data_IF_316744361441
#
_entry.id   IF_316744361441
#
_cell.length_a   1.000
_cell.length_b   1.000
_cell.length_c   1.000
_cell.angle_alpha   90.00
_cell.angle_beta   90.00
_cell.angle_gamma   90.00
#
_symmetry.space_group_name_H-M   'P 1'
#
loop_
_entity.id
_entity.type
_entity.pdbx_description
1 polymer ?
#
# COMPACT_ATOMS: atom_id res chain seq x y z
N UNK A 1 19.78 -4.26 8.56
CA UNK A 1 19.57 -5.16 7.54
C UNK A 1 18.51 -6.21 8.09
N UNK A 2 19.58 -6.81 8.78
CA UNK A 2 18.89 -8.39 8.68
C UNK A 2 17.99 -8.31 10.07
N UNK A 3 18.25 -7.52 10.66
CA UNK A 3 17.14 -7.28 11.99
C UNK A 3 16.02 -6.93 11.99
N UNK A 4 15.80 -6.49 11.16
CA UNK A 4 14.67 -5.17 10.44
C UNK A 4 13.82 -6.44 10.03
N UNK A 5 14.43 -7.44 9.03
CA UNK A 5 13.19 -8.29 8.62
C UNK A 5 13.27 -9.34 9.57
N UNK A 6 14.19 -9.61 10.30
CA UNK A 6 13.72 -10.69 11.93
C UNK A 6 12.64 -9.95 12.57
N UNK A 7 11.72 -8.64 12.96
CA UNK A 7 11.65 -7.46 13.36
C UNK A 7 9.95 -7.88 12.72
N UNK A 8 10.04 -7.79 11.12
CA UNK A 8 9.34 -7.41 10.60
C UNK A 8 8.60 -8.89 10.62
N UNK A 9 8.91 -10.37 10.41
CA UNK A 9 8.78 -11.04 10.60
C UNK A 9 7.86 -11.70 12.19
N UNK A 10 8.59 -10.80 13.01
CA UNK A 10 8.08 -11.16 14.21
C UNK A 10 6.48 -10.33 14.19
N UNK A 11 6.81 -8.65 14.01
CA UNK A 11 5.35 -8.06 13.88
C UNK A 11 3.85 -8.86 13.13
N UNK A 12 4.46 -9.27 12.00
CA UNK A 12 3.61 -10.02 10.69
C UNK A 12 2.90 -11.68 11.87
N UNK A 13 3.23 -12.38 13.04
CA UNK A 13 3.11 -13.18 13.32
C UNK A 13 3.63 -14.18 12.68
N UNK A 14 4.79 -14.30 11.89
CA UNK A 14 5.56 -15.32 11.65
C UNK A 14 5.69 -14.91 9.94
N UNK A 15 6.35 -15.49 9.26
CA UNK A 15 7.23 -15.81 8.22
C UNK A 15 5.82 -15.91 6.67
N UNK A 16 5.38 -17.31 7.41
CA UNK A 16 3.70 -18.02 6.31
C UNK A 16 3.14 -16.83 6.46
N UNK A 17 2.44 -15.87 7.49
CA UNK A 17 1.89 -15.04 7.38
C UNK A 17 2.33 -13.33 6.85
N UNK A 18 4.19 -13.02 6.97
CA UNK A 18 4.15 -12.04 6.59
C UNK A 18 4.22 -11.99 4.59
N UNK A 19 4.68 -13.40 4.19
CA UNK A 19 4.26 -13.83 2.82
C UNK A 19 3.01 -13.30 2.26
N UNK A 20 1.79 -14.26 2.86
CA UNK A 20 0.58 -13.80 2.49
C UNK A 20 0.34 -12.55 2.56
N UNK A 21 0.52 -11.86 3.67
CA UNK A 21 -0.19 -10.18 3.41
C UNK A 21 1.05 -9.68 2.28
N UNK A 22 2.34 -9.90 1.88
CA UNK A 22 3.17 -9.19 1.03
C UNK A 22 2.71 -9.74 -0.55
N UNK A 23 2.05 -10.82 -0.73
CA UNK A 23 1.31 -11.50 -1.59
C UNK A 23 0.04 -10.57 -2.05
N UNK A 24 -1.23 -10.49 -1.13
CA UNK A 24 -2.18 -9.84 -1.36
C UNK A 24 -1.82 -8.54 -1.45
N UNK A 25 -0.93 -7.43 -1.09
CA UNK A 25 -0.93 -6.08 -1.50
C UNK A 25 -0.36 -5.97 -3.08
N UNK A 26 0.47 -6.93 -3.16
CA UNK A 26 1.22 -7.06 -5.12
C UNK A 26 0.12 -7.55 -5.71
N UNK A 27 -1.17 -7.94 -5.43
CA UNK A 27 -2.26 -8.83 -6.18
C UNK A 27 -1.48 -10.14 -7.61
N UNK A 28 0.05 -10.87 -6.72
CA UNK A 28 0.66 -11.26 -7.40
C UNK A 28 0.16 -13.11 -7.79
N UNK A 29 0.07 -13.16 -9.20
CA UNK A 29 -0.39 -15.15 -9.74
C UNK A 29 0.10 -15.92 -8.97
N UNK A 30 0.95 -15.65 -8.25
CA UNK A 30 1.72 -16.88 -7.25
C UNK A 30 2.03 -16.02 -6.35
N UNK A 31 1.87 -16.59 -5.17
CA UNK A 31 2.50 -16.23 -4.04
C UNK A 31 3.35 -16.41 -3.92
N UNK A 32 4.49 -15.34 -2.56
CA UNK A 32 5.22 -15.59 -2.08
C UNK A 32 5.83 -17.00 -1.22
N UNK A 33 6.77 -17.45 -1.01
CA UNK A 33 6.94 -18.62 -0.15
C UNK A 33 7.21 -18.13 1.06
N UNK A 34 6.59 -18.58 2.48
CA UNK A 34 7.53 -18.81 3.36
C UNK A 34 9.14 -19.17 3.76
N UNK A 35 9.54 -19.81 2.27
CA UNK A 35 11.20 -19.84 2.10
C UNK A 35 11.66 -18.37 1.61
N UNK A 36 10.94 -17.90 0.59
CA UNK A 36 11.58 -17.08 -0.12
C UNK A 36 12.00 -15.50 1.54
N UNK A 37 10.98 -15.36 2.25
CA UNK A 37 10.86 -14.54 3.31
C UNK A 37 12.20 -14.69 4.24
N UNK A 38 12.51 -16.57 4.31
CA UNK A 38 13.58 -16.58 5.51
C UNK A 38 14.52 -16.50 4.73
N UNK A 39 14.50 -16.46 3.19
CA UNK A 39 16.17 -16.11 2.53
C UNK A 39 16.85 -14.84 2.98
N UNK A 40 15.46 -13.95 2.39
CA UNK A 40 15.65 -12.59 3.21
C UNK A 40 16.67 -12.17 4.31
N UNK A 41 16.50 -12.73 5.33
CA UNK A 41 17.10 -12.65 6.48
C UNK A 41 18.61 -12.91 6.38
N UNK A 42 19.65 -13.55 4.96
CA UNK A 42 20.30 -14.14 4.68
C UNK A 42 20.91 -13.39 4.00
N UNK A 43 20.21 -12.67 2.73
CA UNK A 43 20.38 -12.22 1.23
C UNK A 43 19.83 -11.07 1.33
N UNK A 44 19.39 -10.45 2.37
CA UNK A 44 18.63 -8.89 1.90
C UNK A 44 17.27 -8.90 1.41
N UNK A 45 16.76 -8.08 1.11
CA UNK A 45 15.15 -7.59 0.35
C UNK A 45 15.41 -7.18 -0.92
N UNK A 46 14.94 -7.88 -2.11
CA UNK A 46 15.00 -7.15 -3.45
C UNK A 46 14.32 -6.25 -3.11
N UNK A 47 13.98 -4.83 -3.69
CA UNK A 47 13.59 -3.46 -4.01
C UNK A 47 12.51 -3.43 -4.01
N UNK A 48 11.79 -4.24 -5.10
CA UNK A 48 10.23 -4.78 -5.25
C UNK A 48 9.76 -4.30 -4.00
N UNK A 49 9.91 -5.45 -2.86
CA UNK A 49 9.22 -5.96 -1.65
C UNK A 49 9.29 -4.56 -0.92
N UNK A 50 10.04 -4.15 -0.85
CA UNK A 50 10.80 -2.57 0.36
C UNK A 50 9.31 -1.74 0.35
N UNK A 51 8.80 -1.79 -1.01
CA UNK A 51 7.03 -0.76 -0.77
C UNK A 51 6.37 -1.39 -0.25
N UNK A 52 5.73 -2.58 -0.68
CA UNK A 52 4.51 -3.26 0.02
C UNK A 52 5.00 -3.77 1.57
N UNK A 53 6.27 -4.18 1.79
CA UNK A 53 6.28 -3.80 2.96
C UNK A 53 6.13 -2.94 4.07
N UNK A 54 6.69 -1.79 3.46
CA UNK A 54 6.79 -0.35 4.45
C UNK A 54 4.92 -0.34 4.83
N UNK A 55 4.28 -0.54 3.51
CA UNK A 55 2.20 -0.89 3.56
C UNK A 55 1.71 -1.64 4.49
N UNK A 56 2.29 -3.15 3.96
CA UNK A 56 1.71 -4.15 5.09
C UNK A 56 2.09 -3.90 6.40
N UNK A 57 3.51 -3.08 6.90
CA UNK A 57 3.54 -3.05 8.37
C UNK A 57 3.05 -2.04 8.68
N UNK A 58 2.78 -0.78 7.95
CA UNK A 58 1.91 0.36 8.60
C UNK A 58 3.02 1.21 8.65
N UNK A 59 4.38 1.18 8.27
CA UNK A 59 5.56 2.28 8.03
C UNK A 59 6.15 1.61 9.59
N UNK A 60 5.97 0.88 10.79
CA UNK A 60 6.73 0.40 11.61
C UNK A 60 8.14 0.19 11.54
N UNK A 61 8.37 -0.69 9.69
CA UNK A 61 9.57 -0.60 9.89
C UNK A 61 9.68 -0.07 8.33
N UNK A 62 11.02 1.23 8.05
CA UNK A 62 10.85 2.02 7.02
C UNK A 62 11.73 0.88 5.98
N UNK A 63 11.59 1.61 4.34
CA UNK A 63 12.30 0.94 3.29
C UNK A 63 13.84 1.51 3.15
N UNK A 64 14.46 2.06 4.12
CA UNK A 64 15.60 2.50 4.48
C UNK A 64 16.28 1.31 5.44
N UNK A 65 15.44 1.08 6.57
CA UNK A 65 15.73 0.10 7.31
C UNK A 65 16.16 -1.12 6.52
N UNK A 66 15.17 -1.36 5.78
CA UNK A 66 15.17 -3.34 4.92
C UNK A 66 17.06 -2.51 3.93
N UNK A 67 16.76 -1.70 3.08
CA UNK A 67 17.94 -1.62 1.84
C UNK A 67 17.79 0.36 1.97
N UNK A 68 19.03 0.69 2.78
CA UNK A 68 19.28 1.94 3.42
C UNK A 68 20.71 2.65 1.86
N UNK A 69 20.84 1.55 1.47
CA UNK A 69 21.65 1.39 -0.10
C UNK A 69 20.71 1.67 -0.98
N UNK A 70 19.33 1.51 -1.46
CA UNK A 70 18.87 1.57 -2.23
C UNK A 70 17.97 3.50 -1.72
N UNK A 71 17.81 3.27 -0.71
CA UNK A 71 16.62 4.08 -0.10
C UNK A 71 17.61 5.27 0.84
N UNK A 72 18.26 6.16 0.54
CA UNK A 72 19.16 6.83 1.39
C UNK A 72 18.34 7.50 2.31
N UNK A 73 18.46 7.66 3.91
CA UNK A 73 17.58 7.84 4.66
C UNK A 73 17.56 9.65 5.01
N UNK A 74 18.46 10.20 4.13
CA UNK A 74 18.55 11.37 3.74
C UNK A 74 17.42 11.86 3.33
N UNK A 75 16.91 11.83 2.26
CA UNK A 75 15.78 11.80 1.75
C UNK A 75 14.54 11.82 2.08
N UNK A 76 14.43 10.94 3.41
CA UNK A 76 13.18 10.38 3.71
C UNK A 76 12.88 11.68 4.97
N UNK A 77 14.59 11.73 5.55
CA UNK A 77 14.48 12.77 6.73
C UNK A 77 13.47 13.90 6.10
N UNK A 78 13.78 14.65 4.99
CA UNK A 78 13.06 15.76 4.87
C UNK A 78 11.93 15.65 4.04
N UNK A 79 11.33 14.66 3.87
CA UNK A 79 9.87 14.46 3.48
C UNK A 79 8.71 14.30 4.97
N UNK A 80 9.86 13.60 6.00
CA UNK A 80 9.07 14.11 7.53
C UNK A 80 8.70 15.05 7.84
N UNK A 81 9.76 16.10 8.27
CA UNK A 81 9.89 17.50 8.12
C UNK A 81 8.94 18.61 7.25
N UNK A 82 8.47 17.60 6.44
CA UNK A 82 7.31 18.51 5.33
C UNK A 82 5.47 17.86 5.81
N UNK A 83 5.81 17.65 7.23
CA UNK A 83 4.54 16.97 7.69
C UNK A 83 3.60 18.31 7.83
N UNK A 84 2.49 18.66 7.13
CA UNK A 84 1.80 19.94 6.93
C UNK A 84 1.16 19.64 8.12
N UNK A 85 0.74 20.49 9.02
CA UNK A 85 -0.52 20.43 9.74
C UNK A 85 -1.74 19.50 9.39
N UNK A 86 -1.80 18.92 10.21
CA UNK A 86 -3.31 18.44 9.84
C UNK A 86 -4.69 18.63 10.30
N UNK A 87 -5.01 20.16 9.67
CA UNK A 87 -5.77 20.77 9.72
C UNK A 87 -5.31 21.53 8.26
N UNK A 88 -6.96 21.75 7.78
CA UNK A 88 -8.36 21.59 8.06
C UNK A 88 -8.72 20.61 6.91
N UNK A 89 -9.79 19.88 6.78
CA UNK A 89 -10.61 19.44 6.00
C UNK A 89 -12.15 20.25 6.05
N UNK A 90 -12.33 21.57 5.75
CA UNK A 90 -13.45 21.89 5.17
C UNK A 90 -13.76 21.43 3.90
N UNK A 91 -14.73 20.69 4.16
CA UNK A 91 -15.26 19.51 2.73
C UNK A 91 -16.61 20.48 2.05
N UNK A 92 -16.65 21.92 2.36
CA UNK A 92 -17.66 22.54 2.17
C UNK A 92 -17.70 22.69 0.17
N UNK A 93 -17.75 21.68 -0.26
CA UNK A 93 -17.74 21.74 -2.10
C UNK A 93 -19.72 22.10 -2.29
N UNK A 94 -19.72 23.35 -2.72
CA UNK A 94 -20.94 23.73 -2.98
C UNK A 94 -21.57 23.31 -4.72
N UNK A 95 -22.60 22.16 -4.05
CA UNK A 95 -22.77 21.26 -5.46
C UNK A 95 -24.48 22.01 -5.97
N UNK A 96 -24.03 22.97 -6.65
CA UNK A 96 -25.91 23.94 -7.07
C UNK A 96 -25.35 24.07 -8.62
N UNK A 97 -26.60 24.32 -8.90
CA UNK A 97 -27.41 24.11 -10.15
C UNK A 97 -26.75 23.76 -11.49
N UNK A 98 -27.75 23.67 -12.50
CA UNK A 98 -28.98 23.31 -12.70
C UNK A 98 -30.00 22.24 -13.84
N UNK A 99 -30.64 22.26 -13.70
CA UNK A 99 -31.51 21.58 -15.22
C UNK A 99 -31.73 20.31 -16.05
N UNK A 100 -32.51 19.51 -16.03
CA UNK A 100 -32.92 18.84 -17.03
C UNK A 100 -33.92 18.26 -17.35
N UNK A 101 -35.29 19.62 -17.90
CA UNK A 101 -36.63 18.99 -17.46
C UNK A 101 -36.68 18.49 -19.13
N UNK A 102 -37.04 17.17 -18.90
CA UNK A 102 -38.05 16.34 -20.46
C UNK A 102 -38.81 15.73 -19.81
N UNK A 103 -40.15 15.42 -20.54
CA UNK A 103 -40.96 14.67 -20.20
C UNK A 103 -41.72 14.55 -21.53
N UNK A 104 -41.74 13.60 -22.35
CA UNK A 104 -42.55 12.56 -23.20
C UNK A 104 -42.12 11.13 -23.93
N UNK A 105 -42.70 10.87 -24.45
CA UNK A 105 -44.35 9.92 -24.47
C UNK A 105 -44.53 8.99 -25.35
N UNK A 106 -45.00 7.63 -25.46
CA UNK A 106 -45.93 6.62 -25.88
C UNK A 106 -44.86 5.79 -26.77
N UNK A 107 -45.54 4.24 -27.18
CA UNK A 107 -45.75 3.77 -28.30
C UNK A 107 -44.25 3.06 -28.66
N UNK A 108 -43.91 1.68 -28.90
CA UNK A 108 -44.82 0.90 -29.16
C UNK A 108 -43.76 -1.04 -29.48
N UNK A 109 -44.10 -1.74 -30.13
CA UNK A 109 -45.27 -2.85 -30.04
C UNK A 109 -44.51 -3.94 -30.47
N UNK A 110 -46.09 -5.12 -30.32
CA UNK A 110 -45.48 -6.34 -30.69
C UNK A 110 -44.23 -7.27 -30.09
N UNK A 111 -44.63 -8.72 -30.21
CA UNK A 111 -45.30 -9.83 -30.08
C UNK A 111 -45.13 -11.10 -29.45
N UNK A 112 -46.31 -11.87 -28.83
CA UNK A 112 -46.13 -13.62 -29.17
C UNK A 112 -48.09 -13.65 -28.81
#
# INVERSE_FOLDING_TARGET
MSEAIRKAIHMAGGAPNLARLVSDELDMEKPLTPMAVRQWVSRGVPGEYCIPLERVLKREILRHELRPDLYPPEEYELLLKVAVPSAERDCSLPTDLSAGNRKNHTCTEVQH
#
